data_IF_698115547779
#
_entry.id   IF_698115547779
#
_cell.length_a   1.000
_cell.length_b   1.000
_cell.length_c   1.000
_cell.angle_alpha   90.00
_cell.angle_beta   90.00
_cell.angle_gamma   90.00
#
_symmetry.space_group_name_H-M   'P 1'
#
loop_
_entity.id
_entity.type
_entity.pdbx_description
1 polymer ?
#
# COMPACT_ATOMS: atom_id res chain seq x y z
N UNK A 1 13.15 -24.78 29.32
CA UNK A 1 12.15 -24.67 29.28
C UNK A 1 11.93 -23.19 28.73
N UNK A 2 11.53 -22.59 27.62
CA UNK A 2 11.33 -21.64 26.61
C UNK A 2 10.47 -20.90 27.64
N UNK A 3 11.11 -19.55 27.85
CA UNK A 3 10.00 -18.70 28.36
C UNK A 3 8.09 -18.02 27.43
N UNK A 4 7.71 -18.92 26.90
CA UNK A 4 6.84 -18.95 25.58
C UNK A 4 5.79 -18.06 26.52
N UNK A 5 4.73 -16.88 25.90
CA UNK A 5 4.39 -16.24 26.74
C UNK A 5 2.19 -16.90 26.20
N UNK A 6 2.19 -18.01 25.17
CA UNK A 6 1.77 -19.40 24.76
C UNK A 6 2.21 -20.38 25.25
N UNK A 7 1.54 -21.33 25.69
CA UNK A 7 2.04 -22.78 25.55
C UNK A 7 2.24 -23.39 24.76
N UNK A 8 3.19 -24.12 24.26
CA UNK A 8 3.38 -24.83 23.41
C UNK A 8 2.16 -25.80 22.71
N UNK A 9 1.91 -26.30 24.13
CA UNK A 9 0.58 -27.29 23.88
C UNK A 9 -0.61 -26.49 23.48
N UNK A 10 -0.80 -25.49 23.52
CA UNK A 10 -1.95 -24.26 22.93
C UNK A 10 -1.88 -24.07 21.64
N UNK A 11 -0.63 -23.81 21.48
CA UNK A 11 0.02 -23.04 19.90
C UNK A 11 -0.43 -24.22 18.81
N UNK A 12 0.25 -25.27 19.38
CA UNK A 12 0.69 -26.60 18.36
C UNK A 12 -1.00 -26.83 18.22
N UNK A 13 -1.74 -26.98 19.05
CA UNK A 13 -3.05 -27.43 18.55
C UNK A 13 -4.02 -27.10 17.96
N UNK A 14 -3.69 -25.27 17.94
CA UNK A 14 -4.52 -24.14 17.55
C UNK A 14 -3.88 -23.98 15.89
N UNK A 15 -2.20 -24.52 16.07
CA UNK A 15 -1.96 -24.37 14.76
C UNK A 15 -2.29 -25.62 13.86
N UNK A 16 -2.59 -27.15 14.27
CA UNK A 16 -2.66 -28.21 13.83
C UNK A 16 -4.93 -27.38 12.93
N UNK A 17 -5.35 -26.93 13.77
CA UNK A 17 -6.63 -26.71 13.71
C UNK A 17 -7.10 -25.77 12.63
N UNK A 18 -5.88 -25.16 12.16
CA UNK A 18 -6.12 -24.08 11.12
C UNK A 18 -6.08 -24.81 9.58
N UNK A 19 -5.67 -25.66 9.90
CA UNK A 19 -5.08 -26.37 8.57
C UNK A 19 -3.99 -25.59 7.36
N UNK A 20 -3.60 -24.45 8.12
CA UNK A 20 -2.92 -23.91 6.96
C UNK A 20 -1.81 -24.61 6.64
N UNK A 21 -1.02 -24.67 5.33
CA UNK A 21 -0.15 -25.35 4.73
C UNK A 21 1.50 -25.10 5.14
N UNK A 22 1.16 -23.76 5.91
CA UNK A 22 2.62 -23.25 6.28
C UNK A 22 1.86 -21.56 6.75
N UNK A 23 2.56 -21.46 8.48
CA UNK A 23 2.06 -20.79 9.12
C UNK A 23 2.77 -19.28 9.06
N UNK A 24 3.99 -19.76 8.48
CA UNK A 24 5.45 -18.67 8.13
C UNK A 24 4.99 -17.68 6.87
N UNK A 25 4.11 -19.00 5.92
CA UNK A 25 3.82 -17.96 4.41
C UNK A 25 1.97 -17.93 4.33
N UNK A 26 1.82 -17.87 5.70
CA UNK A 26 -0.14 -17.20 5.74
C UNK A 26 -0.29 -16.27 5.26
N UNK A 27 -1.23 -15.89 4.19
CA UNK A 27 -1.66 -14.34 4.09
C UNK A 27 -2.06 -13.70 5.24
N UNK A 28 -2.43 -12.30 4.90
CA UNK A 28 -2.69 -11.32 6.31
C UNK A 28 -3.60 -11.80 6.84
N UNK A 29 -4.64 -12.20 6.06
CA UNK A 29 -5.76 -12.33 6.81
C UNK A 29 -5.94 -14.05 7.25
N UNK A 30 -5.27 -14.62 7.37
CA UNK A 30 -4.72 -15.89 7.55
C UNK A 30 -4.13 -15.73 9.25
N UNK A 31 -3.10 -15.52 8.88
CA UNK A 31 -2.12 -14.35 10.10
C UNK A 31 -3.02 -13.72 11.66
N UNK A 32 -4.20 -12.92 10.87
CA UNK A 32 -5.15 -12.21 11.76
C UNK A 32 -5.85 -13.33 12.09
N UNK A 33 -6.36 -14.36 11.40
CA UNK A 33 -7.30 -15.49 12.43
C UNK A 33 -6.84 -16.11 12.95
N UNK A 34 -5.28 -16.33 12.94
CA UNK A 34 -4.75 -17.55 13.76
C UNK A 34 -4.27 -16.97 15.37
N UNK A 35 -3.81 -15.88 15.20
CA UNK A 35 -3.65 -14.82 16.66
C UNK A 35 -5.10 -14.55 17.20
N UNK A 36 -5.99 -14.63 16.50
CA UNK A 36 -7.52 -14.56 17.40
C UNK A 36 -7.90 -15.88 18.30
N UNK A 37 -7.28 -16.67 17.18
CA UNK A 37 -7.41 -18.22 17.57
C UNK A 37 -6.63 -18.40 18.92
N UNK A 38 -5.68 -18.08 18.87
CA UNK A 38 -4.54 -18.26 19.92
C UNK A 38 -4.96 -17.50 20.80
N UNK A 39 -5.75 -15.98 20.99
CA UNK A 39 -6.18 -14.90 22.01
C UNK A 39 -7.15 -15.88 22.17
N UNK A 40 -7.96 -16.46 21.95
CA UNK A 40 -9.16 -17.25 21.96
C UNK A 40 -8.84 -18.14 23.12
N UNK A 41 -7.61 -19.40 22.42
CA UNK A 41 -7.49 -20.41 22.93
C UNK A 41 -6.54 -20.25 24.86
N UNK A 42 -5.65 -18.90 24.44
CA UNK A 42 -4.57 -18.97 25.46
C UNK A 42 -5.37 -18.14 26.77
N UNK A 43 -6.14 -17.36 26.38
CA UNK A 43 -6.44 -15.70 27.25
C UNK A 43 -5.45 -14.71 27.26
N UNK A 44 -4.53 -15.26 26.62
CA UNK A 44 -3.44 -14.00 25.94
C UNK A 44 -3.29 -12.71 24.96
N UNK A 45 -3.90 -11.04 25.02
CA UNK A 45 -3.71 -10.41 23.90
C UNK A 45 -2.34 -10.59 23.85
N UNK A 46 -2.76 -10.70 21.98
CA UNK A 46 -1.50 -10.50 20.71
C UNK A 46 -1.10 -9.03 20.57
N UNK A 47 0.21 -8.87 20.49
CA UNK A 47 1.16 -7.71 19.39
C UNK A 47 0.58 -7.75 18.37
N UNK A 48 -1.00 -7.35 17.73
CA UNK A 48 -0.91 -7.20 16.35
C UNK A 48 -0.17 -6.58 15.04
N UNK A 49 0.95 -6.69 14.45
CA UNK A 49 1.26 -5.98 13.86
C UNK A 49 1.30 -6.41 12.05
N UNK A 50 0.47 -7.65 12.03
CA UNK A 50 -0.19 -8.31 10.60
C UNK A 50 -0.61 -7.38 9.96
N UNK A 51 -1.94 -6.43 10.61
CA UNK A 51 -2.77 -5.94 9.82
C UNK A 51 -2.26 -4.67 9.43
N UNK A 52 -2.52 -3.71 8.35
CA UNK A 52 -2.70 -2.45 8.06
C UNK A 52 -3.44 -1.52 8.28
N UNK A 53 -4.27 -1.97 9.58
CA UNK A 53 -5.29 -1.08 10.10
C UNK A 53 -5.20 0.21 10.12
N UNK A 54 -5.58 1.26 10.01
CA UNK A 54 -5.24 2.82 10.43
C UNK A 54 -5.39 2.53 11.86
N UNK A 55 -4.94 3.18 13.02
CA UNK A 55 -5.22 2.75 14.46
C UNK A 55 -5.40 4.46 14.90
N UNK A 56 -5.47 4.98 14.20
CA UNK A 56 -6.36 6.75 14.90
C UNK A 56 -8.27 6.50 14.19
N UNK A 57 -8.54 8.02 14.61
CA UNK A 57 -9.76 8.44 14.40
C UNK A 57 -10.09 8.67 12.85
N UNK A 58 -11.23 8.36 12.42
CA UNK A 58 -11.52 8.91 10.92
C UNK A 58 -11.90 10.41 11.25
N UNK A 59 -11.19 10.75 9.93
CA UNK A 59 -11.48 12.23 9.82
C UNK A 59 -13.08 12.99 9.78
N UNK A 60 -12.86 13.56 10.69
CA UNK A 60 -14.36 14.22 10.65
C UNK A 60 -14.93 15.04 9.87
N UNK A 61 -14.42 15.66 9.47
CA UNK A 61 -14.82 16.23 8.14
C UNK A 61 -15.39 15.33 6.74
N UNK A 62 -14.83 13.99 6.83
CA UNK A 62 -15.48 13.27 5.74
C UNK A 62 -16.79 12.55 6.68
N UNK A 63 -16.48 12.71 7.99
CA UNK A 63 -18.19 11.87 8.66
C UNK A 63 -19.01 12.96 8.76
N UNK A 64 -19.11 14.14 8.86
CA UNK A 64 -19.86 15.15 8.66
C UNK A 64 -20.48 15.37 7.39
N UNK A 65 -19.50 15.15 5.97
CA UNK A 65 -19.89 15.41 4.74
C UNK A 65 -20.86 14.23 4.56
N UNK A 66 -20.75 13.16 4.65
CA UNK A 66 -21.38 11.87 4.88
C UNK A 66 -22.68 11.77 5.32
N UNK A 67 -22.56 12.29 6.61
CA UNK A 67 -23.96 12.25 7.52
C UNK A 67 -24.68 13.38 7.16
N UNK A 68 -24.43 14.45 6.61
CA UNK A 68 -24.90 15.28 5.77
C UNK A 68 -25.80 14.92 4.23
N UNK A 69 -25.03 14.01 3.23
CA UNK A 69 -25.10 13.57 2.18
C UNK A 69 -26.35 12.52 2.50
N UNK A 70 -26.29 11.39 3.54
CA UNK A 70 -27.21 10.70 4.04
C UNK A 70 -28.47 11.09 3.97
N UNK A 71 -28.67 12.11 5.39
CA UNK A 71 -29.80 13.30 5.21
C UNK A 71 -30.72 13.55 4.13
N UNK A 72 -29.55 13.91 2.66
CA UNK A 72 -30.17 14.37 1.67
C UNK A 72 -30.66 13.39 0.85
N UNK A 73 -31.17 11.62 1.60
CA UNK A 73 -31.23 11.19 0.51
C UNK A 73 -30.24 10.53 -0.63
N UNK A 74 -28.79 10.74 -0.57
CA UNK A 74 -28.09 10.33 -1.48
C UNK A 74 -27.55 8.86 -1.65
N UNK A 75 -28.13 7.72 -0.89
CA UNK A 75 -28.22 6.47 -0.73
C UNK A 75 -29.45 6.20 -2.12
N UNK A 76 -30.20 6.38 -1.65
CA UNK A 76 -31.40 6.09 -2.81
C UNK A 76 -30.97 5.78 -4.14
N UNK A 77 -30.37 6.53 -4.72
CA UNK A 77 -29.93 7.14 -6.12
C UNK A 77 -28.37 6.23 -6.56
N UNK A 78 -28.10 5.86 -7.85
CA UNK A 78 -26.65 5.20 -8.16
C UNK A 78 -25.61 6.23 -8.03
N UNK A 79 -24.55 6.68 -7.73
CA UNK A 79 -23.64 7.58 -8.54
C UNK A 79 -23.52 7.48 -9.70
N UNK A 80 -22.63 9.03 -10.82
CA UNK A 80 -22.34 8.59 -12.12
C UNK A 80 -21.58 7.38 -11.75
N UNK A 81 -21.08 6.86 -12.81
CA UNK A 81 -19.80 5.56 -13.02
C UNK A 81 -18.42 5.98 -12.72
N UNK A 82 -17.97 7.35 -13.01
CA UNK A 82 -17.02 7.81 -13.10
C UNK A 82 -16.69 8.72 -12.11
N UNK A 83 -18.21 9.20 -10.94
CA UNK A 83 -17.92 9.72 -9.90
C UNK A 83 -18.86 11.01 -9.91
N UNK A 84 -19.21 11.35 -8.58
CA UNK A 84 -19.79 13.15 -8.46
C UNK A 84 -18.43 13.90 -8.47
N UNK A 85 -18.93 15.18 -9.77
CA UNK A 85 -18.48 16.02 -9.94
C UNK A 85 -18.18 16.78 -8.99
N UNK A 86 -17.86 16.95 -7.69
CA UNK A 86 -17.61 17.83 -6.54
C UNK A 86 -16.27 17.21 -5.69
N UNK A 87 -16.50 15.82 -5.88
CA UNK A 87 -15.26 15.21 -5.43
C UNK A 87 -13.88 15.25 -6.59
N UNK A 88 -14.46 14.66 -7.69
CA UNK A 88 -13.30 15.01 -8.66
C UNK A 88 -12.88 16.57 -9.32
N UNK A 89 -13.03 17.68 -9.18
CA UNK A 89 -12.46 18.61 -8.71
C UNK A 89 -11.74 18.96 -7.60
N UNK A 90 -12.06 18.66 -6.62
CA UNK A 90 -11.21 17.93 -5.49
C UNK A 90 -9.88 18.13 -5.16
N UNK A 91 -9.87 16.39 -6.28
CA UNK A 91 -9.65 15.34 -6.24
C UNK A 91 -8.22 16.39 -7.14
N UNK A 92 -8.86 16.44 -8.18
CA UNK A 92 -7.69 17.52 -9.00
C UNK A 92 -6.71 18.53 -8.43
N UNK A 93 -7.49 19.56 -7.30
CA UNK A 93 -7.04 20.27 -6.50
C UNK A 93 -6.19 19.46 -5.45
N UNK A 94 -5.99 18.67 -5.32
CA UNK A 94 -5.64 18.10 -3.83
C UNK A 94 -4.33 17.25 -5.15
N UNK A 95 -3.86 16.58 -6.08
CA UNK A 95 -2.94 16.60 -6.97
C UNK A 95 -2.45 17.46 -6.84
N UNK A 96 -2.67 18.65 -7.91
CA UNK A 96 -2.57 20.04 -7.93
C UNK A 96 -1.61 20.39 -6.52
N UNK A 97 -2.17 20.54 -5.60
CA UNK A 97 -1.73 21.28 -4.61
C UNK A 97 -0.44 20.38 -3.51
N UNK A 98 -0.55 18.66 -3.76
CA UNK A 98 0.52 18.02 -3.08
C UNK A 98 1.40 17.02 -3.44
N UNK A 99 1.04 17.10 -5.22
CA UNK A 99 2.32 16.40 -5.95
C UNK A 99 2.80 16.94 -6.82
N UNK A 100 1.90 18.36 -7.42
CA UNK A 100 1.98 19.50 -8.23
C UNK A 100 2.19 18.77 -9.99
N UNK A 101 1.20 18.45 -9.88
CA UNK A 101 0.73 17.50 -11.30
C UNK A 101 -0.57 18.05 -11.17
N UNK A 102 -0.74 18.56 -12.85
CA UNK A 102 -2.16 19.26 -13.39
C UNK A 102 -3.48 18.03 -14.14
N UNK A 103 -4.04 16.92 -14.26
CA UNK A 103 -4.88 16.43 -13.84
C UNK A 103 -6.27 16.76 -14.22
N UNK A 104 -7.14 16.67 -15.09
CA UNK A 104 -8.77 17.03 -15.31
C UNK A 104 -9.27 16.36 -14.36
N UNK A 105 -10.25 16.77 -14.01
CA UNK A 105 -11.40 16.59 -13.18
C UNK A 105 -12.06 15.41 -13.70
N UNK A 106 -12.11 15.75 -14.87
CA UNK A 106 -13.29 14.42 -15.49
C UNK A 106 -12.15 13.09 -15.52
N UNK A 107 -10.75 12.89 -15.24
CA UNK A 107 -9.47 11.74 -15.07
C UNK A 107 -9.40 11.61 -13.84
N UNK A 108 -9.91 12.09 -13.08
CA UNK A 108 -9.94 11.75 -11.29
C UNK A 108 -11.13 10.90 -11.14
N UNK A 109 -10.82 9.28 -10.57
CA UNK A 109 -12.25 8.71 -10.87
C UNK A 109 -11.98 7.84 -9.33
N UNK A 110 -13.27 7.71 -8.58
CA UNK A 110 -13.28 7.01 -7.36
C UNK A 110 -13.82 5.87 -7.90
N UNK A 111 -12.84 4.66 -6.84
CA UNK A 111 -12.81 3.49 -6.99
C UNK A 111 -13.13 2.71 -5.68
N UNK A 112 -13.89 1.46 -5.27
CA UNK A 112 -13.97 1.13 -4.15
C UNK A 112 -12.75 0.50 -3.42
N UNK A 113 -12.01 1.70 -2.64
CA UNK A 113 -10.71 1.67 -2.19
C UNK A 113 -9.71 1.12 -3.35
N UNK A 114 -8.16 1.47 -3.35
CA UNK A 114 -7.56 1.57 -4.08
C UNK A 114 -6.99 0.02 -5.24
N UNK A 115 -7.53 -0.96 -3.98
CA UNK A 115 -8.05 -1.86 -4.57
C UNK A 115 -8.49 -2.40 -5.70
N UNK A 116 -9.29 -2.03 -5.84
CA UNK A 116 -10.32 -1.56 -6.62
C UNK A 116 -9.97 -1.29 -8.17
N UNK A 117 -9.27 -0.42 -7.69
CA UNK A 117 -8.69 0.46 -8.88
C UNK A 117 -7.31 -0.35 -9.19
N UNK A 118 -6.39 -0.39 -8.40
CA UNK A 118 -5.12 -1.70 -9.12
C UNK A 118 -5.78 -2.88 -9.94
N UNK A 119 -6.80 -3.46 -9.45
CA UNK A 119 -7.62 -4.84 -10.25
C UNK A 119 -8.14 -3.98 -11.67
N UNK A 120 -8.60 -3.00 -11.56
CA UNK A 120 -8.97 -2.85 -12.70
C UNK A 120 -7.96 -2.10 -13.59
N UNK A 121 -6.67 -1.50 -12.98
CA UNK A 121 -5.63 -1.31 -13.90
C UNK A 121 -4.82 -2.23 -14.34
N UNK A 122 -4.81 -2.96 -13.70
CA UNK A 122 -4.08 -4.57 -13.95
C UNK A 122 -5.01 -4.97 -15.53
N UNK A 123 -6.17 -4.81 -15.27
CA UNK A 123 -7.55 -5.87 -16.52
C UNK A 123 -7.17 -4.65 -17.56
N UNK A 124 -7.33 -3.67 -17.69
CA UNK A 124 -6.93 -2.60 -18.78
C UNK A 124 -5.87 -2.92 -19.19
N UNK A 125 -4.68 -2.64 -18.16
CA UNK A 125 -3.46 -2.53 -19.17
C UNK A 125 -2.68 -3.91 -19.39
N UNK A 126 -3.15 -5.07 -19.15
CA UNK A 126 -2.99 -6.45 -20.06
C UNK A 126 -3.73 -6.68 -21.23
N UNK A 127 -5.10 -5.57 -21.59
CA UNK A 127 -5.52 -5.91 -22.75
C UNK A 127 -5.38 -4.64 -23.52
N UNK A 128 -4.50 -3.87 -23.80
CA UNK A 128 -4.12 -2.62 -24.15
C UNK A 128 -3.44 -2.70 -25.90
N UNK A 129 -1.95 -3.82 -25.32
CA UNK A 129 -1.41 -4.16 -26.72
C UNK A 129 -1.21 -6.03 -26.58
N UNK A 130 -1.49 -6.54 -27.76
CA UNK A 130 -1.40 -8.11 -27.52
C UNK A 130 -0.23 -8.23 -27.37
N UNK A 131 1.00 -7.50 -27.83
CA UNK A 131 2.53 -8.12 -27.74
C UNK A 131 2.89 -7.64 -26.12
N UNK A 132 2.42 -7.08 -25.19
CA UNK A 132 2.55 -6.97 -24.30
C UNK A 132 2.08 -7.03 -23.19
N UNK A 133 2.10 -8.45 -22.77
CA UNK A 133 1.37 -9.25 -21.67
C UNK A 133 1.73 -9.16 -19.55
N UNK A 134 2.67 -8.58 -19.81
CA UNK A 134 3.67 -8.70 -18.41
C UNK A 134 3.47 -7.51 -18.16
N UNK A 135 2.87 -7.74 -16.43
CA UNK A 135 3.30 -6.31 -15.65
C UNK A 135 4.65 -6.98 -14.55
N UNK A 136 5.45 -5.39 -14.93
CA UNK A 136 6.49 -5.73 -13.50
C UNK A 136 6.58 -4.92 -12.21
N UNK A 137 6.66 -5.81 -10.98
CA UNK A 137 6.69 -5.41 -10.28
C UNK A 137 8.11 -4.82 -9.46
N UNK A 138 7.84 -3.47 -8.75
CA UNK A 138 9.41 -2.79 -8.19
C UNK A 138 8.97 -3.13 -6.66
N UNK A 139 9.59 -4.62 -6.07
CA UNK A 139 9.82 -5.19 -5.07
C UNK A 139 10.38 -4.88 -4.04
N UNK A 140 10.15 -4.99 -2.26
CA UNK A 140 9.20 -5.76 -1.88
C UNK A 140 7.51 -5.30 -2.20
N UNK A 141 6.48 -5.55 -2.39
CA UNK A 141 5.29 -5.06 -2.75
C UNK A 141 3.95 -5.44 -1.79
N UNK A 142 3.01 -4.68 -1.97
CA UNK A 142 1.83 -5.29 -1.51
C UNK A 142 1.45 -6.61 -2.12
N UNK A 143 1.21 -7.72 -1.03
CA UNK A 143 0.89 -9.00 -1.74
C UNK A 143 -0.05 -9.31 -2.32
N UNK A 144 -1.70 -8.60 -2.24
CA UNK A 144 -2.77 -8.79 -2.81
C UNK A 144 -2.50 -8.17 -3.97
N UNK A 145 -1.48 -7.17 -4.71
CA UNK A 145 -1.64 -7.27 -5.92
C UNK A 145 -1.04 -7.98 -6.99
N UNK A 146 0.16 -9.00 -6.28
CA UNK A 146 0.05 -10.38 -7.04
C UNK A 146 -0.73 -11.27 -6.87
N UNK A 147 -1.66 -10.85 -6.47
CA UNK A 147 -2.46 -12.30 -5.93
C UNK A 147 -3.94 -11.86 -7.45
N UNK A 148 -3.77 -10.58 -7.62
CA UNK A 148 -4.89 -10.16 -8.00
C UNK A 148 -4.37 -9.87 -9.71
N UNK A 149 -3.32 -10.48 -9.69
CA UNK A 149 -2.74 -10.25 -11.38
C UNK A 149 -2.96 -11.90 -11.63
N UNK A 150 -2.37 -12.61 -10.69
CA UNK A 150 -2.63 -14.33 -10.83
C UNK A 150 -3.99 -14.33 -11.06
N UNK A 151 -4.77 -14.53 -10.17
CA UNK A 151 -6.32 -14.23 -10.57
C UNK A 151 -6.85 -13.87 -12.11
N UNK A 152 -6.07 -12.68 -12.50
CA UNK A 152 -6.51 -12.31 -13.54
C UNK A 152 -5.91 -12.95 -15.08
N UNK A 153 -4.97 -13.92 -14.57
CA UNK A 153 -4.27 -14.73 -15.65
C UNK A 153 -3.24 -13.72 -15.89
N UNK A 154 -2.35 -12.80 -15.85
CA UNK A 154 -1.74 -11.68 -16.41
C UNK A 154 -0.09 -12.39 -15.78
N UNK A 155 0.79 -12.57 -16.33
CA UNK A 155 1.88 -12.90 -16.56
C UNK A 155 2.73 -11.91 -15.41
N UNK A 156 3.90 -12.07 -14.32
CA UNK A 156 4.43 -11.09 -13.58
C UNK A 156 5.54 -11.02 -13.52
N UNK A 157 6.79 -10.09 -13.52
CA UNK A 157 8.09 -9.79 -13.72
C UNK A 157 8.03 -9.46 -12.37
N UNK A 158 9.62 -9.35 -11.37
CA UNK A 158 9.62 -8.82 -10.00
C UNK A 158 10.99 -8.41 -10.37
N UNK A 159 11.46 -7.53 -9.01
CA UNK A 159 12.89 -7.39 -8.64
C UNK A 159 12.52 -6.84 -7.46
N UNK A 160 13.46 -6.88 -6.21
CA UNK A 160 13.93 -6.40 -4.82
C UNK A 160 14.97 -5.03 -5.61
N UNK A 161 14.02 -4.00 -4.99
CA UNK A 161 15.00 -2.60 -5.25
C UNK A 161 15.87 -2.32 -4.80
N UNK A 162 16.15 -3.14 -3.21
CA UNK A 162 17.28 -2.33 -2.65
C UNK A 162 18.49 -2.50 -2.78
N UNK A 163 18.82 -3.77 -3.77
CA UNK A 163 20.25 -3.70 -4.43
C UNK A 163 20.45 -2.97 -5.38
N UNK A 164 19.20 -2.22 -5.98
CA UNK A 164 19.36 -1.74 -7.35
C UNK A 164 19.16 -0.26 -7.16
N UNK A 165 19.18 0.73 -6.02
CA UNK A 165 19.39 2.44 -5.93
C UNK A 165 19.62 2.76 -6.87
N UNK A 166 19.33 4.21 -7.24
CA UNK A 166 19.70 5.52 -8.06
C UNK A 166 20.05 4.54 -9.18
N UNK A 167 21.19 5.53 -10.07
CA UNK A 167 21.83 5.02 -10.93
C UNK A 167 20.99 3.30 -11.78
N UNK A 168 21.55 2.60 -10.86
CA UNK A 168 21.36 1.28 -11.05
C UNK A 168 19.94 0.55 -11.27
N UNK A 169 19.35 1.23 -10.89
CA UNK A 169 17.82 1.30 -11.23
C UNK A 169 17.46 1.23 -12.61
N UNK A 170 18.07 2.30 -13.39
CA UNK A 170 17.92 1.90 -15.01
C UNK A 170 18.43 0.64 -15.51
N UNK A 171 19.86 0.46 -15.40
CA UNK A 171 20.05 -0.58 -15.73
C UNK A 171 19.05 -1.92 -15.45
N UNK A 172 18.49 -2.19 -14.20
CA UNK A 172 18.08 -3.27 -13.97
C UNK A 172 16.31 -3.05 -14.40
N UNK A 173 15.86 -2.01 -14.74
CA UNK A 173 14.38 -1.40 -15.15
C UNK A 173 14.56 -1.88 -16.62
N UNK A 174 15.74 -1.36 -17.45
CA UNK A 174 15.72 -2.07 -18.62
C UNK A 174 15.79 -2.70 -19.00
N UNK A 175 16.72 -3.37 -17.83
CA UNK A 175 16.72 -5.39 -18.73
C UNK A 175 15.53 -5.68 -18.79
N UNK A 176 14.41 -5.79 -17.93
CA UNK A 176 12.94 -5.91 -18.13
C UNK A 176 12.44 -5.42 -19.46
N UNK A 177 12.47 -3.84 -19.40
CA UNK A 177 11.60 -3.47 -20.76
C UNK A 177 11.84 -3.50 -21.97
N UNK A 178 13.02 -4.03 -22.10
CA UNK A 178 13.74 -4.79 -23.67
C UNK A 178 13.55 -5.63 -24.00
N UNK A 179 12.50 -6.85 -23.25
CA UNK A 179 11.92 -7.78 -23.84
C UNK A 179 10.91 -7.00 -24.77
N UNK A 180 10.31 -5.84 -24.57
CA UNK A 180 8.60 -5.73 -25.24
C UNK A 180 7.70 -6.28 -24.81
N UNK A 181 7.60 -7.00 -24.12
CA UNK A 181 6.83 -7.63 -23.37
C UNK A 181 6.06 -7.26 -21.80
N UNK A 182 6.79 -5.85 -21.47
CA UNK A 182 6.12 -5.45 -20.41
C UNK A 182 5.11 -4.14 -20.79
N UNK A 183 3.52 -4.28 -20.05
CA UNK A 183 2.83 -3.06 -19.87
C UNK A 183 2.68 -2.37 -19.31
N UNK A 184 3.54 -2.29 -18.06
CA UNK A 184 3.42 -1.72 -16.79
C UNK A 184 3.84 -1.87 -15.45
N UNK A 185 4.70 -1.31 -15.25
CA UNK A 185 5.34 -0.90 -13.69
C UNK A 185 4.63 -0.40 -12.59
N UNK A 186 4.71 -1.53 -11.77
CA UNK A 186 3.72 -0.96 -10.26
C UNK A 186 5.08 -1.20 -9.30
N UNK A 187 5.06 0.22 -8.29
CA UNK A 187 5.23 0.29 -7.27
C UNK A 187 4.44 1.10 -5.74
N UNK A 188 5.33 1.22 -4.70
CA UNK A 188 4.55 2.04 -4.03
C UNK A 188 5.34 2.95 -3.15
N UNK A 189 4.77 4.22 -2.88
CA UNK A 189 5.81 4.92 -2.39
C UNK A 189 4.77 6.36 -1.38
N UNK A 190 5.63 6.38 -0.25
CA UNK A 190 6.49 5.10 0.48
C UNK A 190 6.00 3.87 0.21
N UNK A 191 6.92 2.94 0.27
CA UNK A 191 6.51 1.69 -0.13
C UNK A 191 6.34 0.58 1.44
N UNK A 192 5.11 -0.21 1.02
CA UNK A 192 4.92 -1.61 1.90
C UNK A 192 5.41 -2.47 1.78
N UNK A 193 6.05 -3.56 2.34
CA UNK A 193 6.25 -3.44 3.66
C UNK A 193 7.29 -2.66 3.66
N UNK A 194 8.49 -2.36 3.08
CA UNK A 194 9.84 -1.89 3.34
C UNK A 194 9.70 -0.14 4.04
N UNK A 195 9.44 0.21 3.79
CA UNK A 195 9.14 1.53 4.09
C UNK A 195 10.53 2.99 3.46
N UNK A 196 10.94 1.93 2.44
CA UNK A 196 11.82 2.79 1.35
C UNK A 196 11.24 3.64 0.30
N UNK A 197 11.70 4.59 0.45
CA UNK A 197 10.89 6.12 -0.32
C UNK A 197 11.85 5.94 -1.71
N UNK A 198 11.49 6.52 -2.69
CA UNK A 198 12.03 6.38 -4.27
C UNK A 198 12.12 8.20 -4.25
N UNK A 199 13.50 8.25 -4.34
CA UNK A 199 13.95 9.56 -5.05
C UNK A 199 13.17 9.97 -5.99
N UNK A 200 13.82 11.61 -6.28
CA UNK A 200 13.48 11.84 -7.49
C UNK A 200 14.65 11.59 -8.39
N UNK A 201 15.07 11.01 -8.03
CA UNK A 201 16.17 10.55 -9.60
C UNK A 201 15.51 9.30 -10.04
N UNK A 202 15.20 8.44 -8.76
CA UNK A 202 14.77 7.06 -8.95
C UNK A 202 13.34 7.63 -9.89
N UNK A 203 12.56 8.05 -9.69
CA UNK A 203 11.34 8.35 -10.19
C UNK A 203 11.81 9.16 -11.73
N UNK A 204 12.43 9.74 -11.85
CA UNK A 204 12.78 10.29 -13.32
C UNK A 204 13.24 8.96 -13.96
N UNK A 205 14.21 8.33 -13.53
CA UNK A 205 14.36 6.60 -14.49
C UNK A 205 13.30 6.24 -14.45
N UNK A 206 12.51 5.80 -13.85
CA UNK A 206 11.28 5.39 -14.24
C UNK A 206 10.04 6.21 -15.39
N UNK A 207 10.40 7.34 -15.16
CA UNK A 207 9.74 8.20 -16.13
C UNK A 207 9.86 8.01 -17.39
N UNK A 208 11.09 8.43 -17.14
CA UNK A 208 11.92 8.48 -18.86
C UNK A 208 12.04 6.80 -19.59
N UNK A 209 12.13 5.81 -19.01
CA UNK A 209 12.14 4.39 -19.24
C UNK A 209 10.70 3.98 -19.73
N UNK A 210 9.71 4.53 -19.02
CA UNK A 210 8.61 4.83 -19.06
C UNK A 210 7.63 4.89 -20.74
N UNK A 211 8.31 6.55 -20.81
CA UNK A 211 8.09 7.10 -22.27
C UNK A 211 9.17 6.28 -23.70
N UNK A 212 10.36 5.80 -23.03
CA UNK A 212 11.29 5.08 -24.17
C UNK A 212 9.92 3.97 -24.88
N UNK A 213 9.94 3.18 -23.74
CA UNK A 213 9.71 1.72 -24.09
C UNK A 213 7.98 1.92 -24.04
N UNK A 214 7.67 3.03 -23.91
CA UNK A 214 5.98 3.07 -24.11
C UNK A 214 4.98 1.95 -22.90
N UNK A 215 5.44 2.49 -21.58
CA UNK A 215 5.16 1.29 -20.79
C UNK A 215 4.12 2.16 -19.74
N UNK A 216 2.98 2.01 -19.16
CA UNK A 216 2.37 2.47 -18.20
C UNK A 216 2.58 2.37 -16.46
N UNK A 217 3.30 3.56 -15.61
CA UNK A 217 3.38 3.42 -14.41
C UNK A 217 2.15 3.73 -13.40
N UNK A 218 2.10 2.77 -12.69
CA UNK A 218 1.08 2.59 -11.43
C UNK A 218 1.89 2.61 -10.64
N UNK A 219 1.70 4.17 -9.69
CA UNK A 219 1.74 4.69 -8.66
C UNK A 219 1.05 4.38 -7.17
N UNK A 220 1.42 3.44 -6.68
CA UNK A 220 0.31 3.36 -5.65
C UNK A 220 0.90 4.07 -4.21
N UNK A 221 0.40 5.21 -4.24
CA UNK A 221 0.28 6.07 -2.83
C UNK A 221 -0.56 5.97 -1.62
N UNK A 222 -1.03 4.94 -1.53
CA UNK A 222 -1.97 4.37 -0.74
C UNK A 222 -0.90 5.49 1.01
N UNK A 223 -0.03 5.40 1.00
CA UNK A 223 0.92 5.99 2.23
C UNK A 223 0.91 7.76 1.67
N UNK A 224 0.42 8.10 1.21
CA UNK A 224 0.83 9.13 0.53
C UNK A 224 1.02 10.36 1.82
N UNK A 225 2.02 10.94 1.89
CA UNK A 225 2.47 11.88 2.82
C UNK A 225 3.27 11.75 3.77
N UNK A 226 3.20 10.32 3.72
CA UNK A 226 3.68 9.80 5.21
C UNK A 226 5.70 9.42 5.00
N UNK A 227 5.89 9.67 4.49
CA UNK A 227 7.99 10.08 4.10
C UNK A 227 7.94 11.40 5.50
N UNK A 228 7.66 11.69 6.42
CA UNK A 228 7.74 12.36 7.89
C UNK A 228 8.84 12.36 7.89
N UNK A 229 9.95 12.65 6.94
CA UNK A 229 11.25 13.15 6.85
C UNK A 229 11.11 14.72 6.22
N UNK A 230 10.56 14.81 5.23
CA UNK A 230 9.26 16.10 4.95
C UNK A 230 8.68 16.28 5.32
N UNK A 231 7.86 17.72 5.30
CA UNK A 231 6.42 17.97 4.96
C UNK A 231 5.54 18.25 3.91
N UNK A 232 4.78 17.41 3.65
CA UNK A 232 3.93 17.62 2.47
C UNK A 232 2.74 17.67 2.57
N UNK A 233 1.89 18.74 3.35
CA UNK A 233 0.96 18.87 4.34
C UNK A 233 0.64 20.39 3.68
N UNK A 234 1.16 20.84 3.19
CA UNK A 234 0.86 22.42 2.88
C UNK A 234 0.66 22.35 1.37
N UNK A 235 -0.64 22.75 1.47
CA UNK A 235 -1.34 23.13 -0.04
C UNK A 235 -0.43 24.14 -0.78
N UNK A 236 -0.28 23.54 -1.96
CA UNK A 236 0.67 24.30 -3.21
C UNK A 236 1.97 25.06 -2.99
N UNK A 237 2.31 24.17 -1.91
CA UNK A 237 3.96 24.63 -1.14
C UNK A 237 4.82 23.28 -1.22
N UNK A 238 5.85 23.76 -1.99
CA UNK A 238 7.08 22.79 -1.80
C UNK A 238 7.26 22.24 -0.28
N UNK A 239 7.99 21.27 -0.42
CA UNK A 239 7.88 19.98 -1.28
C UNK A 239 6.54 19.31 -1.29
N UNK A 240 6.92 19.07 -2.60
CA UNK A 240 5.42 17.79 -2.66
C UNK A 240 6.22 16.73 -2.85
N UNK A 241 4.93 15.71 -2.85
CA UNK A 241 4.90 14.03 -2.65
C UNK A 241 5.59 14.14 -4.00
N UNK A 242 6.64 12.97 -4.10
CA UNK A 242 7.21 12.67 -5.14
C UNK A 242 6.24 12.23 -5.84
N UNK A 243 6.48 12.12 -7.41
CA UNK A 243 6.13 10.91 -8.26
C UNK A 243 6.29 11.23 -9.52
N UNK A 244 6.79 9.54 -10.40
CA UNK A 244 7.11 9.85 -12.03
C UNK A 244 6.16 10.30 -12.51
N UNK A 245 4.87 11.18 -12.67
CA UNK A 245 4.33 11.82 -13.21
C UNK A 245 4.80 12.77 -13.47
N UNK A 246 5.53 13.47 -13.21
CA UNK A 246 6.52 14.74 -13.14
C UNK A 246 7.32 14.23 -14.51
N UNK A 247 7.25 13.01 -15.01
CA UNK A 247 8.74 12.41 -15.80
C UNK A 247 7.96 11.77 -17.14
N UNK A 248 6.80 11.81 -17.10
CA UNK A 248 5.94 10.65 -18.08
C UNK A 248 4.34 11.25 -17.87
N UNK A 249 3.79 10.88 -18.95
CA UNK A 249 2.70 11.12 -18.69
C UNK A 249 1.92 9.76 -19.44
N UNK A 250 2.32 9.42 -19.06
CA UNK A 250 2.25 7.16 -19.07
C UNK A 250 2.13 7.09 -17.52
N UNK A 251 1.02 7.37 -16.70
CA UNK A 251 1.19 7.32 -15.51
C UNK A 251 -0.44 6.91 -15.06
N UNK A 252 -0.88 6.24 -14.06
CA UNK A 252 -1.74 6.29 -13.09
C UNK A 252 -1.34 6.46 -11.56
N UNK A 253 -1.99 7.11 -10.90
CA UNK A 253 -1.75 7.53 -9.23
C UNK A 253 -2.87 6.53 -8.78
N UNK A 254 -2.88 5.89 -8.10
CA UNK A 254 -3.77 5.64 -6.74
C UNK A 254 -3.69 6.21 -4.84
N UNK A 255 -4.51 6.84 -4.90
CA UNK A 255 -4.62 7.87 -3.85
C UNK A 255 -5.54 7.19 -3.49
N UNK A 256 -5.34 6.63 -1.67
CA UNK A 256 -6.16 6.14 -0.69
C UNK A 256 -6.44 6.53 0.06
N UNK A 257 -7.78 6.79 0.84
CA UNK A 257 -8.52 7.69 1.45
C UNK A 257 -7.94 6.38 3.20
N UNK A 258 -7.50 5.63 2.66
CA UNK A 258 -7.89 4.49 4.13
C UNK A 258 -6.33 4.54 4.92
N UNK A 259 -5.46 5.39 4.30
CA UNK A 259 -4.40 5.25 5.32
C UNK A 259 -3.72 6.82 6.01
N UNK A 260 -3.81 7.82 5.56
CA UNK A 260 -3.64 9.18 5.55
C UNK A 260 -4.44 9.74 6.12
N UNK A 261 -5.98 9.58 5.58
CA UNK A 261 -7.33 10.09 6.22
C UNK A 261 -8.13 9.04 7.50
N UNK A 262 -7.27 7.94 7.33
CA UNK A 262 -8.06 7.11 8.47
C UNK A 262 -9.06 6.27 8.45
N UNK A 263 -9.39 6.37 7.09
CA UNK A 263 -11.06 6.16 6.14
C UNK A 263 -11.48 4.68 5.71
N UNK A 264 -10.39 3.54 6.17
CA UNK A 264 -10.30 2.07 5.27
C UNK A 264 -11.52 1.64 5.18
N UNK A 265 -12.68 2.36 6.26
CA UNK A 265 -14.18 1.43 6.47
C UNK A 265 -14.62 1.59 5.16
N UNK A 266 -14.60 2.90 4.92
CA UNK A 266 -15.60 3.73 3.92
C UNK A 266 -15.54 2.82 2.19
N UNK A 267 -14.31 2.25 2.03
CA UNK A 267 -13.97 1.72 0.86
C UNK A 267 -13.68 3.00 -0.71
N UNK A 268 -13.30 3.90 -0.24
CA UNK A 268 -13.04 4.96 -1.05
C UNK A 268 -11.69 5.92 -1.36
N UNK A 269 -11.01 5.24 -2.50
CA UNK A 269 -10.03 5.76 -3.37
C UNK A 269 -9.92 6.65 -4.72
N UNK A 270 -9.32 6.83 -5.20
CA UNK A 270 -9.23 7.58 -6.37
C UNK A 270 -7.83 6.80 -7.35
N UNK A 271 -8.39 6.68 -8.70
CA UNK A 271 -7.17 7.03 -9.68
C UNK A 271 -7.07 7.75 -10.17
N UNK A 272 -6.22 8.57 -10.26
CA UNK A 272 -5.75 9.91 -11.44
C UNK A 272 -5.04 9.46 -12.40
N UNK A 273 -5.29 9.64 -13.79
CA UNK A 273 -4.79 9.26 -14.83
C UNK A 273 -4.62 10.76 -15.69
N UNK A 274 -3.18 10.77 -16.22
CA UNK A 274 -2.69 11.69 -16.90
C UNK A 274 -3.62 11.95 -17.98
N UNK A 275 -3.79 13.47 -18.53
CA UNK A 275 -4.87 13.80 -19.50
C UNK A 275 -4.31 13.08 -20.84
N UNK A 276 -2.91 12.75 -20.96
CA UNK A 276 -2.98 11.97 -21.99
C UNK A 276 -2.64 10.40 -22.30
N UNK A 277 -2.68 10.10 -21.55
CA UNK A 277 -2.92 8.90 -21.53
C UNK A 277 -4.36 8.48 -20.82
N UNK A 278 -5.86 9.14 -20.78
CA UNK A 278 -7.04 8.94 -20.42
C UNK A 278 -7.59 8.96 -21.86
N UNK A 279 -6.89 9.94 -22.80
CA UNK A 279 -7.40 10.34 -24.09
C UNK A 279 -7.11 9.08 -25.43
N UNK A 280 -5.64 8.78 -24.73
CA UNK A 280 -5.03 7.86 -25.38
C UNK A 280 -5.95 6.05 -26.35
N UNK A 281 -5.84 6.59 -27.18
CA UNK A 281 -6.01 4.85 -27.83
C UNK A 281 -5.53 3.93 -28.29
N UNK A 282 -6.33 2.81 -28.08
CA UNK A 282 -5.54 1.35 -28.20
C UNK A 282 -6.80 0.73 -28.73
N UNK A 283 -6.22 0.18 -30.21
CA UNK A 283 -6.80 -0.86 -30.73
C UNK A 283 -7.24 -2.30 -29.90
N UNK A 284 -6.47 -2.55 -29.49
CA UNK A 284 -6.38 -4.02 -28.99
C UNK A 284 -7.72 -4.17 -27.90
N UNK A 285 -7.54 -3.21 -27.52
CA UNK A 285 -8.61 -2.83 -26.03
C UNK A 285 -10.04 -3.09 -26.62
N UNK A 286 -10.28 -1.93 -27.77
CA UNK A 286 -11.69 -2.49 -28.75
C UNK A 286 -12.26 -4.05 -28.83
N UNK A 287 -11.13 -5.00 -29.08
CA UNK A 287 -11.46 -6.45 -28.69
C UNK A 287 -12.16 -6.85 -27.39
N UNK A 288 -11.44 -6.06 -26.36
CA UNK A 288 -11.52 -7.19 -25.06
C UNK A 288 -13.34 -5.80 -24.91
N UNK A 289 -12.99 -4.95 -24.93
CA UNK A 289 -14.49 -4.36 -24.30
C UNK A 289 -15.14 -3.63 -24.75
N UNK A 290 -15.04 -3.36 -26.20
CA UNK A 290 -15.53 -2.61 -27.34
C UNK A 290 -15.93 -0.90 -27.08
N UNK A 291 -14.40 -0.47 -26.70
CA UNK A 291 -13.91 0.63 -26.09
C UNK A 291 -12.35 1.08 -26.50
N UNK A 292 -11.75 2.30 -27.32
CA UNK A 292 -10.58 2.35 -28.10
C UNK A 292 -9.82 3.05 -27.19
N UNK A 293 -10.91 4.16 -26.18
CA UNK A 293 -10.09 5.23 -25.44
C UNK A 293 -9.78 4.94 -24.21
N UNK A 294 -8.60 5.12 -23.62
CA UNK A 294 -8.10 4.31 -22.43
C UNK A 294 -8.82 4.02 -21.34
N UNK A 295 -9.56 5.56 -20.77
CA UNK A 295 -10.37 5.82 -19.93
C UNK A 295 -11.87 5.52 -20.28
N UNK A 296 -12.95 5.21 -21.54
CA UNK A 296 -13.51 5.06 -21.38
C UNK A 296 -13.54 2.77 -21.57
N UNK A 297 -12.21 3.09 -21.76
CA UNK A 297 -12.07 1.17 -21.40
C UNK A 297 -12.05 1.09 -20.05
N UNK A 298 -10.95 1.83 -19.20
CA UNK A 298 -11.11 1.94 -17.60
C UNK A 298 -12.03 2.06 -17.12
N UNK A 299 -13.87 2.61 -17.52
CA UNK A 299 -14.67 2.81 -17.24
C UNK A 299 -16.00 1.75 -17.46
N UNK A 300 -15.84 1.90 -18.36
CA UNK A 300 -17.06 0.52 -19.18
C UNK A 300 -16.87 -1.01 -18.90
N UNK A 301 -15.34 -0.71 -19.43
CA UNK A 301 -14.51 -2.15 -19.83
C UNK A 301 -14.31 -3.16 -18.17
N UNK A 302 -13.86 -2.32 -17.10
CA UNK A 302 -13.87 -2.66 -15.83
C UNK A 302 -14.53 -2.50 -14.53
N UNK A 303 -14.84 -0.92 -14.41
CA UNK A 303 -15.39 -0.37 -13.10
C UNK A 303 -16.86 -0.74 -13.43
N UNK A 304 -17.46 -0.61 -14.32
CA UNK A 304 -19.05 -0.96 -14.49
C UNK A 304 -19.00 -2.17 -13.92
N UNK A 305 -18.65 -3.32 -14.79
CA UNK A 305 -18.65 -4.75 -14.73
C UNK A 305 -18.79 -5.31 -13.28
N UNK A 306 -17.50 -4.67 -12.37
CA UNK A 306 -16.77 -4.75 -10.90
C UNK A 306 -18.06 -4.31 -10.08
N UNK A 307 -18.32 -2.97 -9.99
CA UNK A 307 -19.21 -2.38 -9.12
C UNK A 307 -19.97 -1.34 -9.35
N UNK A 308 -20.27 -1.16 -10.86
CA UNK A 308 -21.61 0.11 -11.35
C UNK A 308 -20.86 0.97 -10.84
N UNK A 309 -19.90 1.64 -10.24
CA UNK A 309 -19.57 2.93 -9.06
C UNK A 309 -19.10 2.63 -7.74
N UNK A 310 -18.72 3.70 -7.37
CA UNK A 310 -18.88 3.91 -5.90
C UNK A 310 -19.63 3.84 -4.71
N UNK A 311 -19.13 3.55 -3.78
CA UNK A 311 -20.60 4.52 -2.90
C UNK A 311 -20.71 5.55 -3.00
N UNK A 312 -22.34 6.21 -2.93
CA UNK A 312 -22.18 7.34 -3.20
C UNK A 312 -22.38 8.21 -1.93
N UNK A 313 -22.45 8.07 -0.74
CA UNK A 313 -22.08 8.78 0.50
C UNK A 313 -20.43 8.47 0.60
N UNK A 314 -19.88 7.46 0.35
CA UNK A 314 -18.28 7.58 0.78
C UNK A 314 -17.89 8.42 -0.02
N UNK A 315 -18.39 8.89 -1.50
CA UNK A 315 -17.44 9.79 -2.42
C UNK A 315 -17.84 11.56 -1.69
N UNK A 316 -18.84 11.83 -1.05
CA UNK A 316 -19.53 12.97 -0.36
C UNK A 316 -18.45 13.02 0.95
N UNK A 317 -18.19 12.06 1.62
CA UNK A 317 -16.90 11.77 2.95
C UNK A 317 -16.07 11.93 2.30
N UNK A 318 -14.99 11.76 1.21
CA UNK A 318 -13.72 12.00 0.44
C UNK A 318 -13.95 13.17 -0.20
N UNK A 319 -14.85 13.69 -0.44
CA UNK A 319 -14.89 15.22 -0.89
C UNK A 319 -14.69 16.16 0.56
N UNK A 320 -15.69 16.12 0.86
CA UNK A 320 -15.28 16.85 2.27
C UNK A 320 -13.76 16.68 2.92
N UNK A 321 -13.42 15.49 3.12
CA UNK A 321 -11.58 15.40 3.51
C UNK A 321 -10.92 16.61 2.70
N UNK A 322 -11.09 16.23 1.14
CA UNK A 322 -10.27 16.55 -0.25
C UNK A 322 -10.17 18.18 -0.05
N UNK A 323 -11.38 18.19 0.33
CA UNK A 323 -12.18 19.94 0.24
C UNK A 323 -10.76 20.59 1.63
N UNK A 324 -11.22 20.17 2.96
CA UNK A 324 -10.75 20.23 4.18
C UNK A 324 -9.17 20.48 4.21
N UNK A 325 -8.36 19.54 3.61
CA UNK A 325 -7.06 19.68 2.98
C UNK A 325 -6.38 20.40 2.44
N UNK A 326 -7.26 20.71 1.12
CA UNK A 326 -7.35 21.74 -0.21
C UNK A 326 -7.09 23.03 0.45
N UNK A 327 -8.27 23.30 1.30
CA UNK A 327 -8.47 24.61 1.89
C UNK A 327 -7.64 24.95 2.79
N UNK A 328 -6.49 24.09 3.53
CA UNK A 328 -5.97 24.65 4.76
C UNK A 328 -6.34 24.49 5.97
N UNK A 329 -7.71 24.16 6.11
CA UNK A 329 -8.55 23.84 7.20
C UNK A 329 -8.45 22.47 8.08
N UNK A 330 -7.67 21.60 7.92
CA UNK A 330 -6.86 20.45 8.18
C UNK A 330 -5.90 20.22 7.84
N UNK A 331 -4.64 19.90 8.33
CA UNK A 331 -3.86 19.15 8.27
C UNK A 331 -3.18 17.81 8.72
N UNK A 332 -3.15 16.85 8.01
CA UNK A 332 -3.62 15.45 7.90
C UNK A 332 -2.33 15.11 7.98
N UNK A 333 -1.33 15.65 8.34
CA UNK A 333 -0.06 15.44 9.19
C UNK A 333 -0.13 15.47 10.41
N UNK A 334 -0.76 16.12 11.16
CA UNK A 334 -0.50 16.18 12.63
C UNK A 334 -1.28 15.01 13.33
N UNK A 335 -1.82 14.29 12.90
CA UNK A 335 -2.70 13.38 13.33
C UNK A 335 -1.52 11.72 12.95
N UNK A 336 -1.20 11.79 11.29
CA UNK A 336 -0.28 10.63 10.81
C UNK A 336 0.95 10.85 11.69
N UNK A 337 1.55 11.57 12.20
CA UNK A 337 2.91 11.69 12.73
C UNK A 337 3.11 10.52 13.61
N UNK A 338 2.03 10.46 14.40
CA UNK A 338 1.57 9.75 15.42
C UNK A 338 2.49 8.26 14.87
N UNK A 339 1.92 7.90 13.64
CA UNK A 339 2.66 6.28 13.15
C UNK A 339 4.62 6.19 12.85
N UNK A 340 4.80 7.49 12.45
CA UNK A 340 6.21 7.48 12.78
C UNK A 340 7.08 7.65 14.59
N UNK A 341 6.24 8.57 15.04
CA UNK A 341 6.48 8.13 17.00
C UNK A 341 6.44 6.64 17.68
N UNK A 342 5.60 5.88 16.75
CA UNK A 342 5.65 4.96 17.15
C UNK A 342 6.58 4.16 16.70
N UNK A 343 6.61 3.86 15.42
CA UNK A 343 8.05 3.09 14.84
C UNK A 343 9.48 3.08 15.44
N UNK A 344 9.32 4.87 15.36
CA UNK A 344 10.73 4.76 16.23
C UNK A 344 10.77 3.95 17.54
N UNK A 345 9.94 4.41 18.61
CA UNK A 345 9.89 3.46 19.72
C UNK A 345 9.92 1.52 19.19
N UNK A 346 9.07 1.10 18.84
CA UNK A 346 9.06 -0.54 18.03
C UNK A 346 10.55 -0.42 17.83
N UNK A 347 11.18 -0.17 16.70
CA UNK A 347 12.12 -0.19 16.60
C UNK A 347 13.32 -0.48 17.55
N UNK A 348 13.35 0.68 18.09
CA UNK A 348 14.11 0.90 19.42
C UNK A 348 14.02 0.13 20.25
N UNK A 349 13.06 -0.92 20.16
CA UNK A 349 12.64 -2.43 21.68
C UNK A 349 13.07 -3.21 20.79
N UNK A 350 12.87 -3.61 19.59
CA UNK A 350 13.49 -4.48 18.56
C UNK A 350 15.10 -4.53 18.47
N UNK A 351 15.83 -3.94 18.08
CA UNK A 351 17.44 -3.71 18.31
C UNK A 351 17.58 -3.57 19.87
N UNK A 352 16.70 -3.53 20.79
CA UNK A 352 17.69 -3.37 22.37
C UNK A 352 17.30 -5.33 22.57
N UNK A 353 16.78 -5.82 21.69
CA UNK A 353 16.74 -7.22 21.77
C UNK A 353 17.19 -7.86 20.92
N UNK A 354 18.20 -7.34 20.31
CA UNK A 354 18.92 -8.36 19.29
C UNK A 354 18.30 -8.73 17.95
N UNK A 355 17.42 -8.05 17.38
CA UNK A 355 16.45 -7.92 15.93
C UNK A 355 17.76 -6.82 15.23
N UNK A 356 17.20 -7.14 13.87
CA UNK A 356 18.17 -6.19 12.80
C UNK A 356 16.60 -5.72 11.94
N UNK A 357 17.07 -4.54 11.67
CA UNK A 357 15.97 -3.59 10.74
C UNK A 357 16.73 -4.45 9.39
N UNK A 358 15.44 -5.13 8.61
CA UNK A 358 15.85 -5.93 7.71
C UNK A 358 16.38 -4.84 6.34
N UNK A 359 15.34 -4.01 5.85
CA UNK A 359 15.34 -3.02 4.85
C UNK A 359 15.93 -1.37 5.79
N UNK A 360 17.42 -1.65 6.36
CA UNK A 360 17.68 -0.79 7.27
C UNK A 360 18.36 0.64 6.61
N UNK A 361 18.31 0.84 5.48
CA UNK A 361 18.64 2.14 4.43
C UNK A 361 18.06 2.24 3.47
N UNK A 362 18.02 4.14 3.11
CA UNK A 362 17.04 4.17 2.04
C UNK A 362 18.35 5.58 1.42
N UNK A 363 18.66 5.23 0.05
CA UNK A 363 19.52 5.47 -0.65
C UNK A 363 20.77 5.96 0.07
N UNK A 364 21.53 5.11 1.31
CA UNK A 364 22.52 5.09 2.30
C UNK A 364 22.08 5.53 3.82
N UNK A 365 20.76 6.68 3.86
CA UNK A 365 20.82 7.30 5.08
C UNK A 365 19.61 6.17 5.19
N UNK A 366 19.62 5.92 6.92
CA UNK A 366 18.77 5.28 7.92
C UNK A 366 17.35 5.39 7.41
N UNK A 367 16.29 4.19 7.18
CA UNK A 367 15.21 3.99 6.84
C UNK A 367 14.19 4.99 7.79
N UNK A 368 13.78 5.75 7.43
CA UNK A 368 12.76 6.30 7.80
C UNK A 368 11.59 5.64 8.99
N UNK A 369 11.09 6.33 9.78
CA UNK A 369 10.13 5.75 10.84
C UNK A 369 8.97 5.94 10.11
N UNK A 370 7.69 5.08 10.12
CA UNK A 370 6.62 5.14 9.49
C UNK A 370 5.61 4.52 9.60
N UNK A 371 4.40 3.85 8.64
CA UNK A 371 3.26 3.17 9.44
C UNK A 371 3.75 1.41 9.27
N UNK A 372 5.15 1.49 8.28
CA UNK A 372 5.90 -0.37 8.49
C UNK A 372 7.40 -0.09 8.80
N UNK A 373 7.69 -0.91 9.16
CA UNK A 373 9.72 -1.14 9.30
C UNK A 373 9.38 -2.89 9.18
N UNK A 374 10.84 -3.16 9.05
CA UNK A 374 11.10 -4.91 8.48
C UNK A 374 12.17 -5.17 9.92
N UNK A 375 12.37 -6.40 10.08
CA UNK A 375 12.85 -6.89 11.02
C UNK A 375 13.37 -8.52 10.47
N UNK A 376 14.39 -8.76 11.30
CA UNK A 376 14.72 -10.61 10.85
C UNK A 376 15.52 -10.45 12.61
N UNK A 377 16.15 -11.70 12.37
CA UNK A 377 16.59 -12.37 13.78
C UNK A 377 17.73 -13.24 13.42
N UNK A 378 18.98 -13.01 13.86
CA UNK A 378 20.16 -13.97 13.31
C UNK A 378 19.53 -15.46 13.58
N UNK A 379 20.06 -16.17 12.47
CA UNK A 379 19.98 -17.43 12.78
C UNK A 379 18.01 -18.09 12.35
N UNK A 380 17.25 -17.25 11.98
CA UNK A 380 15.96 -17.40 11.77
C UNK A 380 15.34 -17.32 10.33
N UNK A 381 15.00 -17.79 9.06
CA UNK A 381 13.87 -17.51 7.80
C UNK A 381 12.80 -16.83 8.48
N UNK A 382 12.56 -16.27 7.27
CA UNK A 382 11.19 -14.99 7.23
C UNK A 382 9.73 -16.01 8.07
N UNK A 383 10.16 -17.38 7.39
CA UNK A 383 8.71 -18.52 8.25
C UNK A 383 9.26 -18.61 8.95
N UNK A 384 10.37 -19.44 9.52
CA UNK A 384 10.50 -19.81 10.79
C UNK A 384 10.23 -18.53 11.99
N UNK A 385 10.64 -17.30 11.53
CA UNK A 385 10.39 -16.40 12.30
C UNK A 385 9.10 -15.83 12.61
N UNK A 386 8.21 -16.23 11.88
CA UNK A 386 6.44 -15.57 12.09
C UNK A 386 5.98 -16.78 13.03
N UNK A 387 6.93 -17.48 12.86
CA UNK A 387 5.77 -19.22 13.93
C UNK A 387 6.19 -19.02 14.78
N UNK A 388 7.50 -18.77 15.08
CA UNK A 388 7.86 -18.73 16.56
C UNK A 388 7.71 -17.41 17.04
N UNK A 389 7.45 -16.06 16.44
CA UNK A 389 7.03 -15.03 17.56
C UNK A 389 5.46 -15.06 17.83
N UNK A 390 4.99 -16.25 17.31
CA UNK A 390 3.50 -16.32 17.36
C UNK A 390 3.69 -17.03 19.18
N UNK A 391 3.97 -18.02 19.61
CA UNK A 391 4.36 -18.53 20.85
C UNK A 391 4.68 -17.35 22.29
N UNK A 392 5.17 -16.19 21.21
CA UNK A 392 5.65 -15.04 22.39
C UNK A 392 4.41 -13.77 22.13
N UNK A 393 3.26 -14.43 21.72
CA UNK A 393 2.01 -13.58 20.95
C UNK A 393 2.04 -12.14 20.32
N UNK A 394 3.12 -12.52 19.40
CA UNK A 394 3.73 -11.11 18.53
C UNK A 394 3.24 -11.78 16.80
N UNK A 395 1.92 -11.16 16.18
CA UNK A 395 1.61 -11.82 15.05
C UNK A 395 2.44 -10.36 13.77
N UNK A 396 2.57 -11.17 13.02
CA UNK A 396 3.27 -10.32 11.62
C UNK A 396 3.26 -11.02 10.51
N UNK A 397 3.73 -10.33 9.21
CA UNK A 397 4.03 -11.31 8.09
C UNK A 397 5.22 -11.42 7.74
N UNK A 398 5.70 -12.67 7.09
CA UNK A 398 6.70 -12.94 6.07
C UNK A 398 7.04 -11.79 4.62
N UNK A 399 8.16 -11.61 5.02
CA UNK A 399 8.89 -10.48 3.68
C UNK A 399 8.31 -11.94 2.68
N UNK A 400 8.66 -12.99 2.77
CA UNK A 400 8.54 -13.54 0.98
C UNK A 400 7.54 -13.72 0.71
N UNK A 401 6.29 -13.47 1.37
CA UNK A 401 5.00 -13.00 0.67
C UNK A 401 4.90 -11.57 -0.23
N UNK A 402 5.86 -11.35 0.18
CA UNK A 402 5.91 -9.61 -0.50
C UNK A 402 6.45 -9.29 -1.15
N UNK A 403 7.34 -10.48 -1.50
CA UNK A 403 8.32 -11.06 -2.99
C UNK A 403 9.83 -10.13 -2.25
N UNK A 404 10.03 -10.28 -1.03
CA UNK A 404 11.59 -9.64 -0.26
C UNK A 404 12.30 -10.98 -0.58
N UNK A 405 13.51 -10.09 -1.34
CA UNK A 405 14.97 -11.14 -1.51
C UNK A 405 15.56 -10.91 0.22
N UNK A 406 15.26 -10.84 0.57
CA UNK A 406 16.17 -10.37 2.03
C UNK A 406 15.14 -11.42 3.26
N UNK A 407 15.82 -11.91 3.94
CA UNK A 407 15.00 -12.77 4.84
C UNK A 407 14.59 -11.55 6.26
N UNK A 408 13.13 -11.57 7.00
CA UNK A 408 12.86 -10.73 7.83
C UNK A 408 11.44 -10.96 7.53
N UNK A 409 10.53 -10.32 8.57
CA UNK A 409 9.24 -10.27 8.50
C UNK A 409 8.66 -8.12 9.06
N UNK A 410 7.67 -8.29 8.08
CA UNK A 410 6.90 -6.99 8.51
C UNK A 410 6.16 -6.42 9.60
N UNK A 411 6.83 -5.46 10.40
CA UNK A 411 5.89 -4.94 11.33
C UNK A 411 4.98 -3.72 10.65
N UNK A 412 4.23 -4.08 11.14
CA UNK A 412 2.68 -2.74 11.21
C UNK A 412 2.72 -1.53 12.72
N UNK A 413 2.99 -0.90 12.40
CA UNK A 413 2.75 0.07 13.47
C UNK A 413 1.59 0.94 13.97
N UNK A 414 0.59 0.66 12.79
CA UNK A 414 -0.46 1.47 13.23
C UNK A 414 -1.58 1.20 14.28
N UNK A 415 -1.74 0.15 14.30
CA UNK A 415 -2.67 -0.53 15.75
C UNK A 415 -2.13 -0.70 16.99
N UNK A 416 -0.77 -0.71 17.31
CA UNK A 416 -0.14 -0.58 18.47
C UNK A 416 -0.62 0.85 19.08
N UNK A 417 -0.67 0.48 20.46
CA UNK A 417 -1.30 1.60 21.24
C UNK A 417 0.60 1.91 22.17
N UNK A 418 0.80 3.70 22.34
CA UNK A 418 2.03 3.25 23.13
C UNK A 418 2.10 2.54 24.31
N UNK A 419 0.88 2.44 25.07
CA UNK A 419 1.23 1.51 26.05
C UNK A 419 1.59 0.41 26.30
N UNK A 420 1.22 -0.61 24.99
CA UNK A 420 1.64 -1.84 24.18
C UNK A 420 2.54 -1.99 24.17
N UNK A 421 3.87 -0.98 23.86
CA UNK A 421 5.15 -0.59 23.21
C UNK A 421 6.16 -1.80 24.47
N UNK A 422 5.89 -1.12 25.98
CA UNK A 422 6.50 -1.63 27.03
C UNK A 422 6.44 -3.40 26.88
N UNK A 423 5.16 -3.75 26.69
CA UNK A 423 4.61 -5.14 26.65
C UNK A 423 5.53 -5.93 25.45
N UNK A 424 5.31 -5.37 24.07
CA UNK A 424 6.62 -5.79 23.07
C UNK A 424 7.44 -5.94 23.68
N UNK A 425 8.35 -4.64 24.57
CA UNK A 425 9.58 -4.96 24.56
C UNK A 425 9.96 -6.60 25.16
N UNK A 426 9.55 -6.54 26.50
CA UNK A 426 9.16 -7.79 27.49
C UNK A 426 8.98 -9.22 26.45
N UNK A 427 8.12 -8.89 25.81
CA UNK A 427 8.03 -9.97 25.09
C UNK A 427 9.28 -10.34 23.99
N UNK A 428 9.71 -9.50 23.13
CA UNK A 428 11.11 -9.11 22.42
C UNK A 428 12.28 -9.90 23.42
N UNK A 429 12.69 -9.20 24.98
CA UNK A 429 13.59 -9.96 25.64
C UNK A 429 13.21 -11.19 25.55
N UNK A 430 12.27 -11.99 26.09
CA UNK A 430 11.60 -13.45 26.54
C UNK A 430 12.71 -14.12 25.76
N UNK A 431 12.04 -13.89 23.84
CA UNK A 431 12.08 -14.34 22.96
C UNK A 431 13.78 -14.61 23.02
N UNK A 432 14.33 -13.07 22.49
CA UNK A 432 16.09 -13.27 22.95
C UNK A 432 16.92 -14.27 23.91
N UNK A 433 16.10 -13.90 25.12
CA UNK A 433 16.75 -14.84 26.02
C UNK A 433 16.41 -16.20 26.01
N UNK A 434 15.37 -16.62 24.78
CA UNK A 434 14.93 -18.15 24.43
C UNK A 434 16.13 -18.54 23.35
N UNK A 435 16.42 -17.47 22.52
CA UNK A 435 17.36 -17.61 21.44
C UNK A 435 18.54 -16.67 21.53
N UNK A 436 19.59 -17.13 21.79
CA UNK A 436 20.81 -16.31 21.98
C UNK A 436 21.50 -16.58 20.94
N UNK A 437 21.60 -15.25 20.80
CA UNK A 437 22.78 -14.63 19.64
C UNK A 437 24.12 -15.42 19.56
N UNK A 438 24.73 -16.62 18.74
CA UNK A 438 26.19 -17.11 19.01
C UNK A 438 27.02 -16.30 18.43
#
# INVERSE_FOLDING_TARGET
MKNNVISAEVAQKVFKESALPSIGNAGIREINKLARDLEAASGTKFIHMELGNPGLHAVKYGIEAQIEALKNDVAASYPALDGIPMLKKEASRFIKNFIDLDVAPTNCVPTVGSMQGAFASFMICGHLNSKKDTILFIDPGFPVHKFQNKVLGIPMEHFDIYEYRGEKLREKLESYLKTGRIHSILYSNPNNPTWVCLTDEELRIIGELANKYDVIVLEDLAYFGMDFRKDYSHPGEAPYQPSAGKYTDNYILMISSSKAFSYAGERCALLAISDKLAARKYPDLKKFCNQEIFLKGLLFGALHPLSSGTSHSAQYALHGILKAVNDGVYNYRDDILEYGRKAKLMKEAFIANGFQITYDKDCGEPIADGFYFTYCYPGFTSEKLVEEMMYYGISAISLDICGGSRQGIRACTSLIQRDEIPVLAERLALFAKDHPIK
#
